data_IF_424893427570
#
_entry.id   IF_424893427570
#
_cell.length_a   1.000
_cell.length_b   1.000
_cell.length_c   1.000
_cell.angle_alpha   90.00
_cell.angle_beta   90.00
_cell.angle_gamma   90.00
#
_symmetry.space_group_name_H-M   'P 1'
#
loop_
_entity.id
_entity.type
_entity.pdbx_description
1 polymer ?
#
# COMPACT_ATOMS: atom_id res chain seq x y z
N UNK A 1 -21.08 4.42 -8.76
CA UNK A 1 -19.52 4.80 -8.12
C UNK A 1 -19.14 3.25 -7.76
N UNK A 2 -18.00 2.91 -8.08
CA UNK A 2 -17.27 0.65 -7.35
C UNK A 2 -16.80 1.52 -6.30
N UNK A 3 -17.17 0.90 -5.17
CA UNK A 3 -17.03 0.81 -3.76
C UNK A 3 -15.78 -0.40 -3.90
N UNK A 4 -14.65 -0.27 -4.01
CA UNK A 4 -13.38 -1.40 -3.44
C UNK A 4 -13.14 -1.50 -2.59
N UNK A 5 -13.46 -2.67 -1.56
CA UNK A 5 -12.98 -3.10 -0.35
C UNK A 5 -11.49 -4.21 -0.24
N UNK A 6 -10.09 -3.67 0.24
CA UNK A 6 -9.32 -4.77 0.56
C UNK A 6 -10.00 -5.33 1.63
N UNK A 7 -10.20 -6.65 1.86
CA UNK A 7 -10.87 -7.53 2.70
C UNK A 7 -9.85 -8.29 3.49
N UNK A 8 -8.23 -8.81 2.75
CA UNK A 8 -7.38 -8.86 3.20
C UNK A 8 -5.79 -8.56 2.61
N UNK A 9 -4.75 -8.15 3.09
CA UNK A 9 -3.49 -7.58 2.84
C UNK A 9 -2.64 -8.50 3.34
N UNK A 10 -2.01 -9.76 3.42
CA UNK A 10 -1.02 -10.34 3.91
C UNK A 10 0.18 -11.06 3.37
N UNK A 11 1.44 -10.64 4.46
CA UNK A 11 2.57 -10.74 3.63
C UNK A 11 3.41 -10.61 4.75
N UNK A 12 5.37 -11.05 4.48
CA UNK A 12 6.22 -11.12 5.69
C UNK A 12 6.99 -9.91 5.16
N UNK A 13 6.94 -9.04 5.72
CA UNK A 13 7.69 -7.39 5.38
C UNK A 13 9.11 -6.92 5.79
N UNK A 14 9.97 -6.65 5.23
CA UNK A 14 11.24 -6.07 5.69
C UNK A 14 11.14 -4.53 5.67
N UNK A 15 11.98 -3.91 7.06
CA UNK A 15 12.07 -2.80 7.23
C UNK A 15 13.52 -2.45 7.50
N UNK A 16 14.10 -1.48 6.59
CA UNK A 16 15.40 -1.24 6.68
C UNK A 16 15.50 0.63 7.03
N UNK A 17 16.24 0.60 8.28
CA UNK A 17 16.65 2.32 8.23
C UNK A 17 18.29 2.13 8.28
N UNK A 18 18.81 2.75 7.34
CA UNK A 18 20.42 3.38 6.65
C UNK A 18 20.73 3.77 8.18
N UNK A 19 22.56 3.66 8.38
CA UNK A 19 22.85 4.28 9.78
C UNK A 19 22.59 5.90 9.26
N UNK A 20 23.16 6.57 10.91
CA UNK A 20 22.90 8.07 10.76
C UNK A 20 24.32 8.64 9.86
N UNK A 21 23.58 9.46 8.82
CA UNK A 21 23.19 10.39 9.58
C UNK A 21 21.84 10.31 8.56
N UNK A 22 21.23 9.40 7.92
CA UNK A 22 19.92 8.98 7.39
C UNK A 22 18.66 9.44 8.06
N UNK A 23 17.71 9.85 7.86
CA UNK A 23 16.41 10.09 8.32
C UNK A 23 15.17 9.10 7.53
N UNK A 24 15.94 8.48 6.81
CA UNK A 24 14.22 7.37 6.01
C UNK A 24 14.75 6.51 6.20
N UNK A 25 13.23 5.54 6.14
CA UNK A 25 12.89 4.41 6.58
C UNK A 25 12.57 3.56 5.03
N UNK A 26 13.26 2.53 5.07
CA UNK A 26 12.92 1.85 3.67
C UNK A 26 11.82 0.30 3.85
N UNK A 27 10.90 0.34 3.11
CA UNK A 27 10.13 -0.85 3.74
C UNK A 27 9.61 -1.59 2.37
N UNK A 28 9.44 -3.14 2.41
CA UNK A 28 8.55 -3.69 1.56
C UNK A 28 8.78 -4.92 1.56
N UNK A 29 7.35 -5.41 0.83
CA UNK A 29 7.05 -7.13 1.30
C UNK A 29 8.44 -7.52 0.65
N UNK A 30 8.84 -9.33 1.53
CA UNK A 30 9.74 -10.02 0.98
C UNK A 30 9.47 -10.79 -0.08
N UNK A 31 8.54 -10.87 -0.55
CA UNK A 31 7.54 -11.62 -1.49
C UNK A 31 6.46 -11.12 -1.81
N UNK A 32 5.48 -11.64 -2.90
CA UNK A 32 4.25 -10.96 -3.55
C UNK A 32 3.15 -11.28 -2.20
N UNK A 33 2.89 -10.37 -1.54
CA UNK A 33 1.54 -10.54 -0.48
C UNK A 33 -0.03 -11.30 -0.99
N UNK A 34 -0.49 -12.10 0.12
CA UNK A 34 -2.18 -12.28 -0.51
C UNK A 34 -2.67 -11.09 0.00
N UNK A 35 -3.38 -11.56 -1.30
CA UNK A 35 -4.26 -9.53 -1.13
C UNK A 35 -5.68 -10.55 -1.57
N UNK A 36 -6.84 -9.81 -0.98
CA UNK A 36 -8.42 -10.37 -1.26
C UNK A 36 -9.15 -8.74 -1.43
N UNK A 37 -9.87 -8.91 -2.39
CA UNK A 37 -10.40 -7.81 -2.83
C UNK A 37 -12.10 -7.82 -2.70
N UNK A 38 -13.00 -7.00 -2.43
CA UNK A 38 -14.36 -7.20 -2.24
C UNK A 38 -14.98 -5.95 -2.98
N UNK A 39 -15.49 -6.17 -4.48
CA UNK A 39 -16.16 -4.95 -5.13
C UNK A 39 -17.50 -5.11 -4.60
N UNK A 40 -18.42 -4.02 -4.40
CA UNK A 40 -19.65 -3.72 -3.78
C UNK A 40 -20.18 -2.82 -5.20
N UNK A 41 -20.60 -3.17 -6.15
CA UNK A 41 -21.23 -2.13 -6.87
C UNK A 41 -22.73 -1.57 -6.43
N UNK A 42 -22.88 -0.17 -6.13
CA UNK A 42 -24.56 0.60 -6.18
C UNK A 42 -24.34 1.16 -7.56
N UNK A 43 -25.68 0.13 -8.16
CA UNK A 43 -25.90 0.59 -9.50
C UNK A 43 -27.97 0.52 -9.37
N UNK A 44 -28.37 1.72 -8.39
CA UNK A 44 -29.57 1.65 -8.17
C UNK A 44 -30.11 1.03 -7.08
N UNK A 45 -31.22 0.35 -6.81
CA UNK A 45 -31.32 -0.79 -5.68
C UNK A 45 -31.23 -1.79 -5.82
N UNK A 46 -30.46 -2.57 -7.10
CA UNK A 46 -30.19 -3.70 -7.58
C UNK A 46 -28.56 -4.05 -7.47
N UNK A 47 -28.08 -5.25 -5.87
CA UNK A 47 -26.80 -5.39 -6.28
C UNK A 47 -26.79 -6.04 -7.56
N UNK A 48 -25.88 -6.34 -8.10
CA UNK A 48 -24.96 -6.61 -9.13
C UNK A 48 -23.77 -7.52 -9.09
N UNK A 49 -23.87 -8.92 -9.42
CA UNK A 49 -22.50 -9.49 -8.84
C UNK A 49 -21.43 -9.06 -9.89
N UNK A 50 -20.04 -8.94 -9.44
CA UNK A 50 -19.11 -8.25 -10.27
C UNK A 50 -18.06 -9.25 -10.10
N UNK A 51 -18.21 -10.35 -9.86
CA UNK A 51 -16.80 -11.26 -10.22
C UNK A 51 -15.67 -10.49 -10.50
N UNK A 52 -15.66 -10.76 -11.97
CA UNK A 52 -15.25 -10.28 -13.17
C UNK A 52 -14.19 -8.96 -13.22
N UNK A 53 -14.74 -8.01 -12.24
CA UNK A 53 -14.25 -6.75 -12.45
C UNK A 53 -13.59 -6.93 -10.99
N UNK A 54 -13.95 -7.40 -10.14
CA UNK A 54 -12.98 -7.87 -8.90
C UNK A 54 -11.79 -7.96 -8.97
N UNK A 55 -11.90 -9.56 -9.73
CA UNK A 55 -10.67 -10.30 -10.52
C UNK A 55 -10.10 -9.23 -11.12
N UNK A 56 -10.13 -8.47 -11.97
CA UNK A 56 -9.48 -7.25 -13.01
C UNK A 56 -8.82 -6.44 -12.17
N UNK A 57 -9.32 -5.36 -10.65
CA UNK A 57 -9.16 -5.18 -9.94
C UNK A 57 -7.95 -5.34 -8.88
N UNK A 58 -7.84 -6.97 -8.58
CA UNK A 58 -7.69 -7.73 -7.58
C UNK A 58 -5.80 -8.23 -8.25
N UNK A 59 -5.70 -7.95 -9.66
CA UNK A 59 -4.61 -8.46 -10.34
C UNK A 59 -3.97 -7.47 -10.63
N UNK A 60 -4.70 -6.31 -10.95
CA UNK A 60 -3.99 -4.43 -11.28
C UNK A 60 -3.62 -4.43 -9.97
N UNK A 61 -4.35 -4.55 -8.67
CA UNK A 61 -3.47 -4.32 -7.54
C UNK A 61 -2.27 -4.50 -7.12
N UNK A 62 -2.21 -6.03 -7.69
CA UNK A 62 -1.21 -7.26 -7.09
C UNK A 62 -0.12 -6.80 -7.79
N UNK A 63 -0.42 -6.22 -9.06
CA UNK A 63 1.01 -5.85 -10.07
C UNK A 63 1.58 -4.49 -9.53
N UNK A 64 0.74 -3.59 -8.86
CA UNK A 64 1.55 -2.85 -8.35
C UNK A 64 2.12 -2.89 -7.44
N UNK A 65 1.52 -3.92 -6.37
CA UNK A 65 2.42 -4.11 -5.33
C UNK A 65 3.38 -4.74 -5.48
N UNK A 66 3.68 -6.00 -6.35
CA UNK A 66 5.01 -6.42 -6.80
C UNK A 66 5.93 -5.30 -7.49
N UNK A 67 5.28 -4.35 -8.36
CA UNK A 67 6.24 -3.84 -8.72
C UNK A 67 7.09 -2.90 -8.14
N UNK A 68 6.18 -2.03 -7.17
CA UNK A 68 6.52 -0.70 -5.79
C UNK A 68 6.97 -1.53 -4.54
N UNK A 69 6.31 -2.59 -4.60
CA UNK A 69 6.57 -2.65 -2.66
C UNK A 69 6.62 -4.27 -2.44
N UNK A 70 7.25 -5.28 -3.68
CA UNK A 70 8.25 -5.93 -3.26
C UNK A 70 9.69 -6.25 -3.76
N UNK A 71 10.38 -6.69 -2.73
CA UNK A 71 11.77 -6.25 -2.94
C UNK A 71 11.79 -7.26 -4.24
N UNK A 72 13.09 -6.48 -5.10
CA UNK A 72 13.96 -5.50 -4.72
C UNK A 72 13.42 -4.11 -4.35
N UNK A 73 12.16 -3.52 -4.90
CA UNK A 73 11.51 -2.50 -4.99
C UNK A 73 11.38 -2.25 -3.30
N UNK A 74 11.65 -1.21 -2.98
CA UNK A 74 11.23 -0.68 -1.40
C UNK A 74 10.82 0.70 -1.45
N UNK A 75 9.38 1.19 -0.92
CA UNK A 75 9.19 2.62 -0.69
C UNK A 75 9.80 3.05 0.28
N UNK A 76 10.15 4.34 0.07
CA UNK A 76 11.31 5.29 0.94
C UNK A 76 10.25 6.06 1.12
N UNK A 77 10.20 6.27 3.33
CA UNK A 77 9.25 6.88 3.76
C UNK A 77 11.02 7.97 5.05
N UNK A 78 10.28 9.11 4.91
CA UNK A 78 10.96 9.99 5.85
C UNK A 78 10.41 10.05 7.41
N UNK A 79 11.55 9.93 8.38
CA UNK A 79 11.41 9.56 9.06
C UNK A 79 11.20 11.18 10.49
N UNK A 80 10.22 11.92 10.06
CA UNK A 80 10.44 13.36 10.42
C UNK A 80 11.02 13.29 11.97
N UNK A 81 10.66 12.73 13.13
CA UNK A 81 11.91 12.92 14.68
C UNK A 81 13.25 11.70 14.29
N UNK A 82 13.70 11.75 12.98
CA UNK A 82 14.83 11.61 12.84
C UNK A 82 15.92 12.78 12.14
N UNK A 83 15.21 13.26 11.30
CA UNK A 83 15.30 14.96 10.37
C UNK A 83 15.26 15.53 11.55
N UNK A 84 16.68 16.77 10.73
CA UNK A 84 17.21 17.83 11.72
C UNK A 84 16.16 19.09 11.12
N UNK A 85 15.30 18.77 9.92
CA UNK A 85 14.39 19.74 9.70
C UNK A 85 13.09 19.97 10.68
N UNK A 86 13.44 21.04 10.97
CA UNK A 86 12.09 21.38 11.77
C UNK A 86 10.97 21.75 10.94
N UNK A 87 11.01 21.68 9.49
CA UNK A 87 9.41 21.66 8.85
C UNK A 87 9.04 20.42 8.79
N UNK A 88 9.52 19.66 9.18
CA UNK A 88 8.90 17.84 8.81
C UNK A 88 8.46 17.92 10.38
N UNK A 89 8.56 18.31 11.45
CA UNK A 89 8.26 18.16 13.00
C UNK A 89 6.72 18.73 13.21
N UNK A 90 6.30 19.64 12.05
CA UNK A 90 5.16 19.94 11.74
C UNK A 90 4.11 19.47 11.76
N UNK A 91 3.42 18.43 11.96
CA UNK A 91 2.64 17.52 11.00
C UNK A 91 2.03 17.38 9.68
N UNK A 92 2.03 16.35 8.99
CA UNK A 92 1.34 16.65 7.55
C UNK A 92 -0.07 16.99 7.65
N UNK A 93 -0.78 17.66 9.11
CA UNK A 93 -2.30 18.32 8.77
C UNK A 93 -2.22 19.31 9.98
N UNK A 94 -1.31 20.43 9.71
CA UNK A 94 -1.53 21.53 10.07
C UNK A 94 -1.66 22.45 8.39
#
# INVERSE_FOLDING_TARGET
LLNVDVTRLEGTMTVNIPPPPSDRLWYAFRTPPKLSIRSVPQVGDRSVDMSTVSSWIENKLRLLLEKNLVCPNMDDLIVPVMSGNELLKSGYNQ
#
